data_IF_411980672886
#
_entry.id   IF_411980672886
#
_cell.length_a   1.000
_cell.length_b   1.000
_cell.length_c   1.000
_cell.angle_alpha   90.00
_cell.angle_beta   90.00
_cell.angle_gamma   90.00
#
_symmetry.space_group_name_H-M   'P 1'
#
loop_
_entity.id
_entity.type
_entity.pdbx_description
1 polymer ?
#
# COMPACT_ATOMS: atom_id res chain seq x y z
N UNK A 1 -14.83 17.62 -10.20
CA UNK A 1 -13.68 16.73 -9.96
C UNK A 1 -12.76 17.08 -9.56
N UNK A 2 -12.26 16.59 -8.00
CA UNK A 2 -11.69 16.68 -7.43
C UNK A 2 -10.06 16.61 -7.70
N UNK A 3 -9.38 18.15 -8.19
CA UNK A 3 -8.30 17.66 -8.68
C UNK A 3 -7.11 17.85 -7.76
N UNK A 4 -6.18 16.58 -7.39
CA UNK A 4 -5.29 16.63 -6.77
C UNK A 4 -4.53 17.35 -7.06
N UNK A 5 -3.24 18.27 -6.77
CA UNK A 5 -2.42 18.84 -7.30
C UNK A 5 -0.65 18.66 -6.77
N UNK A 6 -0.97 18.07 -5.34
CA UNK A 6 0.30 17.45 -4.86
C UNK A 6 -0.18 16.12 -4.15
N UNK A 7 0.43 15.40 -4.12
CA UNK A 7 0.45 13.47 -4.00
C UNK A 7 1.43 13.44 -3.14
N UNK A 8 1.59 12.86 -1.72
CA UNK A 8 2.31 12.29 -0.90
C UNK A 8 2.42 10.59 -1.36
N UNK A 9 3.48 10.22 -1.56
CA UNK A 9 3.91 8.37 -1.14
C UNK A 9 4.75 8.44 -0.58
N UNK A 10 4.50 8.34 0.94
CA UNK A 10 5.68 7.59 1.98
C UNK A 10 6.31 6.67 1.56
N UNK A 11 7.37 5.80 1.77
CA UNK A 11 7.88 4.84 1.66
C UNK A 11 9.04 4.28 2.85
N UNK A 12 9.02 3.19 3.24
CA UNK A 12 9.98 2.59 4.12
C UNK A 12 11.20 2.10 3.05
N UNK A 13 11.07 1.89 1.81
CA UNK A 13 11.91 1.15 1.25
C UNK A 13 11.58 -0.39 0.55
N UNK A 14 10.43 -0.82 0.84
CA UNK A 14 10.46 -2.38 0.72
C UNK A 14 10.12 -2.35 -0.38
N UNK A 15 10.45 -3.65 -1.02
CA UNK A 15 9.81 -3.79 -2.81
C UNK A 15 8.40 -3.95 -2.31
N UNK A 16 7.62 -4.51 -1.67
CA UNK A 16 6.24 -4.73 -1.48
C UNK A 16 5.40 -3.50 -1.98
N UNK A 17 6.24 -1.95 -1.51
CA UNK A 17 5.82 -0.80 -2.45
C UNK A 17 5.79 -0.41 -3.73
N UNK A 18 5.88 -1.58 -4.62
CA UNK A 18 6.27 -1.04 -5.90
C UNK A 18 4.88 -0.85 -6.76
N UNK A 19 3.90 -1.93 -6.65
CA UNK A 19 1.92 -1.63 -7.21
C UNK A 19 1.95 -0.24 -5.78
N UNK A 20 2.33 -0.16 -4.86
CA UNK A 20 1.42 1.23 -4.53
C UNK A 20 2.01 2.83 -5.18
N UNK A 21 3.05 2.39 -5.26
CA UNK A 21 4.05 3.68 -6.24
C UNK A 21 3.44 3.61 -7.41
N UNK A 22 3.25 2.52 -7.81
CA UNK A 22 2.77 2.59 -9.60
C UNK A 22 0.93 3.28 -10.01
N UNK A 23 0.28 2.58 -8.51
CA UNK A 23 -1.20 3.09 -8.53
C UNK A 23 -1.17 4.58 -8.32
N UNK A 24 -0.10 5.29 -7.06
CA UNK A 24 -0.41 6.59 -6.86
C UNK A 24 0.22 7.46 -7.88
N UNK A 25 1.12 6.93 -8.61
CA UNK A 25 1.74 7.42 -10.57
C UNK A 25 0.42 7.71 -11.24
N UNK A 26 -0.44 6.56 -11.35
CA UNK A 26 -1.45 6.52 -12.40
C UNK A 26 -2.78 7.60 -11.97
N UNK A 27 -2.59 7.85 -10.49
CA UNK A 27 -3.74 8.80 -9.89
C UNK A 27 -3.12 10.06 -10.13
N UNK A 28 -1.49 10.37 -10.10
CA UNK A 28 -1.04 11.37 -9.87
C UNK A 28 -0.77 11.88 -11.68
N UNK A 29 -1.11 10.96 -12.60
CA UNK A 29 -1.16 11.19 -14.09
C UNK A 29 -2.26 11.52 -14.38
N UNK A 30 -3.47 11.43 -13.94
CA UNK A 30 -4.47 11.55 -14.23
C UNK A 30 -5.17 13.22 -14.00
N UNK A 31 -4.07 13.52 -13.11
CA UNK A 31 -4.47 15.07 -12.40
C UNK A 31 -3.37 16.33 -12.92
N UNK A 32 -2.59 15.58 -13.29
CA UNK A 32 -0.84 16.22 -13.78
C UNK A 32 -0.29 16.58 -12.42
N UNK A 33 -0.42 16.13 -11.14
CA UNK A 33 -0.36 16.24 -10.16
C UNK A 33 1.83 16.22 -9.89
N UNK A 34 2.36 17.10 -9.05
CA UNK A 34 3.28 16.72 -8.12
C UNK A 34 3.32 15.28 -7.21
N UNK A 35 4.41 14.96 -7.34
CA UNK A 35 4.44 13.49 -6.93
C UNK A 35 5.50 13.52 -5.42
N UNK A 36 5.34 13.84 -4.30
CA UNK A 36 5.98 13.72 -3.00
C UNK A 36 6.30 12.29 -2.67
N UNK A 37 8.02 12.04 -2.70
CA UNK A 37 8.52 10.92 -2.09
C UNK A 37 8.83 11.18 -0.82
N UNK A 38 8.17 10.82 0.78
CA UNK A 38 8.96 11.02 1.73
C UNK A 38 8.87 9.90 2.54
N UNK A 39 10.39 9.22 2.86
CA UNK A 39 11.01 8.75 3.55
C UNK A 39 11.16 8.66 4.88
N UNK A 40 10.66 8.27 5.67
CA UNK A 40 10.94 8.51 7.62
C UNK A 40 12.02 7.50 8.39
N UNK A 41 13.12 8.17 8.61
CA UNK A 41 14.21 7.53 9.95
C UNK A 41 13.28 7.39 10.71
N UNK A 42 13.30 6.03 11.39
CA UNK A 42 12.71 5.90 12.32
C UNK A 42 13.29 6.10 13.80
N UNK A 43 12.71 7.24 14.07
CA UNK A 43 14.15 7.51 15.24
C UNK A 43 13.88 6.64 16.63
N UNK A 44 13.14 6.47 16.97
CA UNK A 44 12.93 5.37 18.13
C UNK A 44 13.60 3.98 17.86
N UNK A 45 13.69 3.60 16.65
CA UNK A 45 14.20 2.45 16.51
C UNK A 45 15.88 2.81 16.05
N UNK A 46 16.27 3.82 16.09
CA UNK A 46 17.41 4.32 15.69
C UNK A 46 18.07 4.33 17.27
N UNK A 47 17.91 4.62 18.21
CA UNK A 47 17.95 5.24 19.49
C UNK A 47 18.11 3.76 20.33
N UNK A 48 17.56 2.74 19.85
CA UNK A 48 17.52 1.47 20.62
C UNK A 48 18.76 0.90 20.19
N UNK A 49 19.84 1.48 19.32
CA UNK A 49 20.80 1.10 18.86
C UNK A 49 21.96 1.79 19.87
N UNK A 50 23.07 0.85 20.40
CA UNK A 50 24.47 1.02 21.07
C UNK A 50 24.99 2.21 20.44
N UNK A 51 25.17 3.05 21.74
CA UNK A 51 25.70 4.40 21.25
C UNK A 51 27.16 4.10 20.17
N UNK A 52 28.11 3.10 20.38
CA UNK A 52 28.93 3.10 19.79
C UNK A 52 28.37 2.55 18.19
N UNK A 53 27.72 1.92 18.11
CA UNK A 53 27.50 1.84 16.50
C UNK A 53 25.91 2.82 16.21
N UNK A 54 26.06 4.08 16.69
CA UNK A 54 24.75 4.71 16.37
C UNK A 54 25.49 6.09 15.16
N UNK A 55 27.04 6.35 15.16
CA UNK A 55 27.27 6.98 13.77
C UNK A 55 27.36 6.48 12.70
N UNK A 56 27.52 5.10 12.90
CA UNK A 56 27.69 4.33 11.67
C UNK A 56 26.16 3.76 11.01
N UNK A 57 25.60 3.43 11.93
CA UNK A 57 23.92 3.24 11.40
C UNK A 57 23.40 4.47 10.79
N UNK A 58 23.87 5.30 11.46
CA UNK A 58 23.21 6.55 10.89
C UNK A 58 23.21 6.86 9.42
N UNK A 59 24.60 6.77 9.13
CA UNK A 59 25.05 6.97 7.73
C UNK A 59 24.82 6.12 6.65
N UNK A 60 24.47 5.17 7.90
CA UNK A 60 23.68 3.64 6.57
C UNK A 60 22.17 3.96 6.16
N UNK A 61 21.61 4.74 7.50
CA UNK A 61 20.09 4.86 7.65
C UNK A 61 20.13 6.19 6.29
N UNK A 62 20.67 7.45 6.00
CA UNK A 62 20.86 8.38 5.34
C UNK A 62 20.54 7.58 3.88
N UNK A 63 22.13 6.72 4.00
CA UNK A 63 22.12 6.49 2.23
C UNK A 63 21.28 5.13 2.06
N UNK A 64 20.50 4.29 3.11
CA UNK A 64 19.09 3.32 2.43
C UNK A 64 18.29 4.62 2.09
N UNK A 65 18.09 5.77 3.07
CA UNK A 65 16.62 6.84 2.66
C UNK A 65 16.97 7.19 0.84
N UNK A 66 18.45 7.67 1.00
CA UNK A 66 18.80 8.33 -0.50
C UNK A 66 18.46 7.53 -1.67
N UNK A 67 19.07 6.72 -1.41
CA UNK A 67 18.86 5.29 -2.50
C UNK A 67 17.08 4.58 -2.70
N UNK A 68 16.33 5.21 -1.53
CA UNK A 68 14.91 4.41 -1.75
C UNK A 68 14.32 5.67 -2.54
N UNK A 69 14.50 6.82 -1.89
CA UNK A 69 13.69 7.93 -2.63
C UNK A 69 14.27 8.09 -4.04
N UNK A 70 15.35 8.00 -4.58
CA UNK A 70 16.21 8.32 -6.02
C UNK A 70 15.39 7.14 -6.33
N UNK A 71 15.20 5.56 -6.33
CA UNK A 71 14.75 4.28 -6.93
C UNK A 71 13.01 5.54 -7.50
N UNK A 72 12.48 6.46 -6.57
CA UNK A 72 11.02 6.30 -6.74
C UNK A 72 11.27 7.65 -7.43
N UNK A 73 11.90 8.35 -7.63
CA UNK A 73 12.34 9.84 -8.32
C UNK A 73 12.46 8.88 -9.73
N UNK A 74 13.31 8.39 -9.66
CA UNK A 74 13.70 7.68 -11.83
C UNK A 74 12.18 6.95 -11.65
N UNK A 75 11.07 6.50 -10.98
CA UNK A 75 9.70 6.09 -11.91
C UNK A 75 8.92 7.10 -11.65
N UNK A 76 9.18 8.20 -11.39
CA UNK A 76 8.08 9.22 -11.01
C UNK A 76 8.23 9.77 -12.56
N UNK A 77 9.84 9.94 -12.68
CA UNK A 77 10.33 10.90 -14.00
C UNK A 77 9.86 9.79 -15.07
N UNK A 78 9.97 8.88 -15.29
CA UNK A 78 10.04 7.29 -16.14
C UNK A 78 8.56 8.41 -16.09
N UNK A 79 7.15 7.91 -15.37
CA UNK A 79 6.25 8.48 -16.17
C UNK A 79 5.82 10.04 -16.38
N UNK A 80 6.67 10.76 -16.72
CA UNK A 80 6.38 12.09 -17.14
C UNK A 80 5.97 13.35 -16.10
N UNK A 81 6.39 12.61 -14.77
CA UNK A 81 5.60 13.54 -13.48
C UNK A 81 6.44 14.53 -12.94
N UNK A 82 5.96 15.56 -12.21
CA UNK A 82 7.10 16.43 -10.90
C UNK A 82 7.21 15.72 -9.99
N UNK A 83 8.53 15.57 -8.96
CA UNK A 83 8.82 14.85 -7.62
C UNK A 83 9.34 16.18 -7.04
N UNK A 84 9.19 15.57 -5.66
CA UNK A 84 10.27 16.13 -4.69
C UNK A 84 9.96 14.89 -3.96
N UNK A 85 11.52 15.13 -3.28
CA UNK A 85 11.82 14.17 -2.60
C UNK A 85 12.19 14.57 -0.99
N UNK A 86 12.11 14.28 -0.33
CA UNK A 86 12.13 14.34 1.17
C UNK A 86 12.75 12.92 2.13
N UNK A 87 13.66 13.30 3.45
CA UNK A 87 14.40 12.52 4.16
C UNK A 87 13.94 13.27 5.57
N UNK A 88 12.98 12.40 6.20
CA UNK A 88 13.05 13.33 7.34
C UNK A 88 13.40 11.97 8.73
N UNK A 89 13.27 12.42 9.71
CA UNK A 89 13.79 11.64 11.19
C UNK A 89 12.58 12.17 12.27
N UNK A 90 12.31 11.28 12.90
CA UNK A 90 11.05 11.00 13.65
C UNK A 90 10.06 10.06 13.92
N UNK A 91 9.26 10.24 14.20
CA UNK A 91 7.92 8.70 14.18
C UNK A 91 7.33 8.74 13.09
N UNK A 92 7.59 7.63 12.69
CA UNK A 92 6.82 7.41 10.81
C UNK A 92 5.51 8.40 10.64
N UNK A 93 4.54 8.30 11.57
CA UNK A 93 3.03 8.61 11.63
C UNK A 93 3.21 10.10 11.52
N UNK A 94 3.46 10.68 12.76
CA UNK A 94 3.68 11.82 12.86
C UNK A 94 4.27 12.41 11.52
N UNK A 95 5.79 12.49 11.41
CA UNK A 95 6.46 12.98 10.06
C UNK A 95 5.39 13.16 8.99
N UNK A 96 4.91 11.62 8.55
CA UNK A 96 3.94 11.93 8.06
C UNK A 96 2.64 12.74 7.68
N UNK A 97 2.10 13.23 8.46
CA UNK A 97 1.14 13.90 8.70
C UNK A 97 1.26 15.87 9.18
N UNK A 98 2.25 15.48 9.65
CA UNK A 98 3.62 17.25 9.63
C UNK A 98 3.89 17.52 8.26
N UNK A 99 4.95 16.94 7.28
CA UNK A 99 4.65 16.91 6.44
C UNK A 99 3.61 17.60 5.73
N UNK A 100 2.65 16.62 5.79
CA UNK A 100 1.06 16.55 4.72
C UNK A 100 0.61 18.00 4.61
N UNK A 101 1.05 18.61 6.13
CA UNK A 101 -0.45 19.56 6.41
C UNK A 101 1.53 20.98 5.79
N UNK A 102 2.52 20.76 6.56
CA UNK A 102 3.67 21.98 5.98
C UNK A 102 3.45 22.27 4.27
N UNK A 103 3.52 20.71 3.45
CA UNK A 103 3.71 20.95 1.65
C UNK A 103 2.11 21.33 0.97
N UNK A 104 1.12 21.10 2.21
CA UNK A 104 -0.19 21.46 1.40
C UNK A 104 -0.62 20.01 0.32
N UNK A 105 -0.52 19.20 1.10
CA UNK A 105 -0.61 18.06 0.25
C UNK A 105 -2.03 17.76 0.18
N UNK A 106 -2.52 17.35 -0.93
CA UNK A 106 -3.87 17.48 -1.11
C UNK A 106 -4.33 15.32 -0.95
N UNK A 107 -3.57 14.61 -1.26
CA UNK A 107 -4.27 13.41 -0.93
C UNK A 107 -2.57 12.35 -0.39
N UNK A 108 -2.69 11.74 0.80
CA UNK A 108 -1.52 10.53 0.83
C UNK A 108 -1.74 9.37 0.53
N UNK A 109 -0.89 8.57 -0.69
CA UNK A 109 -1.25 7.22 -0.64
C UNK A 109 -0.44 6.40 -0.24
N UNK A 110 -0.53 5.20 0.53
CA UNK A 110 0.20 4.31 1.04
C UNK A 110 -0.34 2.56 1.20
N UNK A 111 1.09 2.23 1.22
CA UNK A 111 0.61 0.71 1.42
C UNK A 111 -0.03 0.36 2.76
N UNK A 112 -1.25 -0.83 2.54
CA UNK A 112 -1.75 -1.08 4.08
C UNK A 112 -0.52 -1.74 4.54
N UNK A 113 0.23 -2.03 4.26
CA UNK A 113 1.63 -3.10 4.56
C UNK A 113 2.85 -2.09 4.59
N UNK A 114 4.35 -2.77 5.14
CA UNK A 114 5.40 -2.31 4.87
C UNK A 114 6.70 -3.53 5.41
N UNK A 115 7.77 -2.59 5.71
CA UNK A 115 9.10 -3.51 5.80
C UNK A 115 8.22 -4.78 6.99
N UNK A 116 7.80 -4.32 8.20
CA UNK A 116 7.62 -5.37 8.87
C UNK A 116 6.73 -6.79 8.43
N UNK A 117 5.62 -6.50 7.66
CA UNK A 117 4.73 -7.23 7.29
C UNK A 117 4.49 -8.82 7.61
N UNK A 118 3.36 -8.13 8.90
CA UNK A 118 2.14 -9.28 9.51
C UNK A 118 1.58 -9.41 8.65
N UNK A 119 0.99 -10.72 8.48
CA UNK A 119 -0.01 -11.44 7.60
C UNK A 119 -1.30 -11.42 8.50
N UNK A 120 -1.19 -10.87 9.72
CA UNK A 120 -2.65 -11.26 10.24
C UNK A 120 -3.06 -9.80 10.67
N UNK A 121 -2.91 -8.58 10.47
CA UNK A 121 -2.98 -7.74 10.97
C UNK A 121 -3.70 -7.08 9.67
N UNK A 122 -4.75 -6.52 9.22
CA UNK A 122 -5.22 -6.00 7.78
C UNK A 122 -4.24 -4.30 7.44
N UNK A 123 -4.08 -3.93 8.35
CA UNK A 123 -3.30 -2.04 8.03
C UNK A 123 -2.07 -2.47 9.01
N UNK A 124 -0.77 -2.10 8.24
CA UNK A 124 0.16 -1.62 9.10
C UNK A 124 0.14 -0.48 10.22
N UNK A 125 0.89 -0.50 11.37
CA UNK A 125 0.73 0.42 12.75
C UNK A 125 0.82 1.80 11.88
N UNK A 126 1.83 2.39 10.85
CA UNK A 126 1.81 3.47 10.39
C UNK A 126 0.69 3.77 9.70
N UNK A 127 0.75 2.90 8.65
CA UNK A 127 -0.90 3.19 7.82
C UNK A 127 -2.21 3.46 8.73
N UNK A 128 -2.24 2.78 9.49
CA UNK A 128 -3.44 2.73 10.80
C UNK A 128 -3.46 4.01 11.35
N UNK A 129 -2.36 4.63 11.70
CA UNK A 129 -2.08 5.57 12.48
C UNK A 129 -2.69 7.08 11.77
N UNK A 130 -1.95 6.98 10.51
CA UNK A 130 -1.93 8.06 9.58
C UNK A 130 -3.70 8.30 9.19
N UNK A 131 -4.43 6.92 8.52
CA UNK A 131 -5.63 7.27 8.18
C UNK A 131 -7.09 7.58 9.50
N UNK A 132 -7.07 6.97 10.66
CA UNK A 132 -7.18 7.14 11.50
C UNK A 132 -7.00 9.00 12.06
N UNK A 133 -5.71 9.41 11.68
CA UNK A 133 -5.62 11.09 11.96
C UNK A 133 -5.48 11.70 10.84
N UNK A 134 -5.14 11.64 9.91
CA UNK A 134 -5.30 12.96 8.77
C UNK A 134 -6.57 13.65 8.70
N UNK A 135 -5.53 14.87 8.46
CA UNK A 135 -6.62 15.95 7.72
C UNK A 135 -7.33 16.11 7.07
N UNK A 136 -6.49 15.33 5.68
CA UNK A 136 -6.82 15.43 3.85
C UNK A 136 -7.07 13.90 4.20
N UNK A 137 -7.73 13.18 2.92
CA UNK A 137 -7.71 12.11 2.41
C UNK A 137 -6.61 11.25 1.86
N UNK A 138 -7.02 10.25 2.58
CA UNK A 138 -5.64 9.31 2.70
C UNK A 138 -6.50 8.09 1.72
N UNK A 139 -5.52 7.25 0.42
CA UNK A 139 -5.87 6.18 -0.05
C UNK A 139 -4.75 5.23 0.29
N UNK A 140 -5.41 3.82 1.10
CA UNK A 140 -4.58 2.97 0.99
C UNK A 140 -4.85 1.79 0.33
N UNK A 141 -3.47 1.36 -0.65
CA UNK A 141 -3.60 0.15 -1.47
C UNK A 141 -2.93 -1.01 -0.69
N UNK A 142 -3.82 -2.09 -0.76
CA UNK A 142 -3.77 -3.95 -0.31
C UNK A 142 -2.35 -3.84 -0.81
N UNK A 143 -0.82 -4.49 -0.42
CA UNK A 143 -0.27 -5.05 -0.62
C UNK A 143 -0.21 -6.13 -0.38
N UNK A 144 -0.85 -7.03 -1.34
CA UNK A 144 -0.67 -8.57 -1.64
C UNK A 144 -0.67 -8.90 -2.95
N UNK A 145 -0.06 -10.10 -3.04
CA UNK A 145 0.25 -10.53 -4.16
C UNK A 145 -1.41 -10.83 -5.05
N UNK A 146 -1.11 -10.40 -6.29
CA UNK A 146 -2.59 -10.12 -7.34
C UNK A 146 -3.01 -11.63 -7.52
N UNK A 147 -1.67 -12.48 -7.44
CA UNK A 147 -1.69 -13.60 -7.65
C UNK A 147 -3.05 -14.51 -6.83
N UNK A 148 -2.50 -14.61 -5.33
CA UNK A 148 -3.40 -14.61 -4.16
C UNK A 148 -4.54 -14.46 -4.72
N UNK A 149 -4.93 -13.05 -4.94
CA UNK A 149 -6.47 -12.69 -4.93
C UNK A 149 -7.12 -13.37 -5.99
N UNK A 150 -6.25 -13.43 -6.99
CA UNK A 150 -6.58 -14.15 -8.08
C UNK A 150 -7.18 -15.90 -8.35
N UNK A 151 -6.14 -16.49 -7.08
CA UNK A 151 -6.63 -17.51 -6.92
C UNK A 151 -7.43 -17.79 -5.93
N UNK A 152 -7.88 -16.86 -5.03
CA UNK A 152 -8.82 -17.26 -4.24
C UNK A 152 -10.30 -16.76 -5.06
N UNK A 153 -10.60 -15.67 -6.04
CA UNK A 153 -11.43 -15.53 -6.41
C UNK A 153 -11.68 -16.81 -7.86
N UNK A 154 -10.72 -17.58 -8.36
CA UNK A 154 -11.12 -18.82 -9.04
C UNK A 154 -11.23 -19.71 -8.25
N UNK A 155 -11.12 -19.91 -6.79
CA UNK A 155 -11.10 -21.01 -6.18
C UNK A 155 -12.58 -21.10 -5.72
N UNK A 156 -13.38 -19.65 -5.24
CA UNK A 156 -14.74 -19.51 -5.27
C UNK A 156 -15.39 -19.94 -5.91
N UNK A 157 -14.86 -18.96 -7.58
CA UNK A 157 -15.70 -19.88 -8.88
C UNK A 157 -15.92 -21.40 -9.08
N UNK A 158 -14.84 -21.71 -8.60
CA UNK A 158 -15.24 -23.12 -8.90
C UNK A 158 -15.36 -24.38 -7.74
N UNK A 159 -15.88 -23.56 -6.56
CA UNK A 159 -16.44 -23.76 -5.73
C UNK A 159 -17.95 -23.53 -5.63
N UNK A 160 -18.80 -22.43 -6.35
CA UNK A 160 -19.68 -22.01 -6.70
C UNK A 160 -20.53 -22.98 -7.95
N UNK A 161 -19.46 -23.53 -9.07
CA UNK A 161 -20.02 -23.98 -9.81
C UNK A 161 -20.11 -25.50 -9.58
N UNK A 162 -19.25 -26.04 -8.81
CA UNK A 162 -19.47 -27.15 -8.15
C UNK A 162 -21.11 -27.17 -7.11
N UNK A 163 -21.39 -26.63 -6.80
CA UNK A 163 -22.62 -26.15 -5.79
C UNK A 163 -23.92 -26.30 -6.68
N UNK A 164 -23.82 -25.17 -7.91
CA UNK A 164 -24.82 -25.42 -8.88
C UNK A 164 -25.19 -26.74 -9.66
N UNK A 165 -23.70 -27.13 -9.92
CA UNK A 165 -23.87 -28.49 -10.66
C UNK A 165 -24.39 -29.52 -9.89
N UNK A 166 -24.49 -29.79 -9.06
CA UNK A 166 -25.12 -30.73 -7.13
C UNK A 166 -25.91 -30.79 -6.97
N UNK A 167 -26.68 -28.75 -6.93
CA UNK A 167 -28.24 -28.49 -7.15
C UNK A 167 -29.02 -29.10 -8.02
N UNK A 168 -28.56 -28.92 -9.20
CA UNK A 168 -28.88 -29.35 -10.56
C UNK A 168 -29.07 -31.06 -10.34
N UNK A 169 -28.17 -31.57 -10.50
CA UNK A 169 -28.03 -33.04 -10.16
C UNK A 169 -29.67 -33.22 -9.26
N UNK A 170 -29.41 -32.73 -7.84
CA UNK A 170 -30.56 -33.01 -6.73
C UNK A 170 -31.69 -32.55 -7.54
N UNK A 171 -32.37 -31.65 -8.13
CA UNK A 171 -33.40 -30.96 -8.38
C UNK A 171 -34.46 -32.39 -9.42
N UNK A 172 -32.89 -33.12 -10.46
CA UNK A 172 -33.58 -34.02 -11.48
C UNK A 172 -33.65 -34.97 -10.74
N UNK A 173 -33.10 -35.42 -9.49
CA UNK A 173 -33.20 -36.28 -9.13
C UNK A 173 -34.80 -36.61 -8.42
N UNK A 174 -35.40 -35.87 -7.58
CA UNK A 174 -36.68 -35.33 -7.06
C UNK A 174 -38.02 -35.53 -8.39
N UNK A 175 -37.11 -35.24 -9.14
CA UNK A 175 -38.48 -35.34 -10.24
C UNK A 175 -38.70 -36.57 -10.88
N UNK A 176 -37.62 -37.65 -10.35
CA UNK A 176 -37.59 -39.11 -11.02
C UNK A 176 -38.19 -39.65 -9.89
N UNK A 177 -38.39 -39.64 -9.02
CA UNK A 177 -39.08 -40.06 -7.65
C UNK A 177 -40.88 -40.11 -7.14
N UNK A 178 -41.26 -39.06 -8.76
CA UNK A 178 -42.77 -38.59 -8.25
C UNK A 178 -43.32 -39.57 -9.59
N UNK A 179 -42.99 -40.18 -10.26
CA UNK A 179 -43.28 -41.34 -11.10
C UNK A 179 -43.94 -42.51 -10.25
N UNK A 180 -45.41 -42.52 -10.71
CA UNK A 180 -46.39 -43.54 -9.77
C UNK A 180 -46.02 -44.99 -10.19
N UNK A 181 -45.84 -46.13 -9.54
CA UNK A 181 -45.91 -47.22 -9.97
C UNK A 181 -46.87 -47.71 -10.84
N UNK A 182 -46.76 -47.91 -12.06
CA UNK A 182 -47.64 -48.64 -12.47
C UNK A 182 -47.55 -50.20 -12.72
#
# INVERSE_FOLDING_TARGET
MVMYESILIPTDGSQKMESVVDQGLELAKQNNATVHSLYVVDERAYLAIPDEERDHVRKTLEEDGQATTKAIEERILDAGLDVIREIRWGDPSAEILTYAVENEIDLIVMGTHGRTGYERYLLGSVAERVVRTAPIPVLTIAVGNIDKVIANIQDRLRSESAVEATETVSETHDQIDELPDS
#
